data_IF_404055735378
#
_entry.id   IF_404055735378
#
_cell.length_a   1.000
_cell.length_b   1.000
_cell.length_c   1.000
_cell.angle_alpha   90.00
_cell.angle_beta   90.00
_cell.angle_gamma   90.00
#
_symmetry.space_group_name_H-M   'P 1'
#
loop_
_entity.id
_entity.type
_entity.pdbx_description
1 polymer ?
#
# COMPACT_ATOMS: atom_id res chain seq x y z
N UNK A 1 22.52 7.91 5.27
CA UNK A 1 21.09 7.93 6.18
C UNK A 1 21.63 9.47 7.21
N UNK A 2 23.01 9.59 7.63
CA UNK A 2 22.85 10.75 8.69
C UNK A 2 21.77 12.17 8.54
N UNK A 3 22.01 12.62 6.69
CA UNK A 3 21.31 13.48 6.86
C UNK A 3 19.71 13.52 6.54
N UNK A 4 19.42 12.33 5.87
CA UNK A 4 17.95 11.87 6.09
C UNK A 4 17.48 11.97 7.57
N UNK A 5 18.30 11.27 8.34
CA UNK A 5 18.20 11.16 9.96
C UNK A 5 17.96 12.93 10.42
N UNK A 6 18.93 13.28 9.91
CA UNK A 6 18.48 14.72 10.63
C UNK A 6 17.19 15.90 10.07
N UNK A 7 16.81 15.65 9.02
CA UNK A 7 15.63 16.09 8.21
C UNK A 7 14.39 15.33 8.58
N UNK A 8 14.60 13.77 9.18
CA UNK A 8 13.49 13.57 10.06
C UNK A 8 13.25 13.60 11.37
N UNK A 9 14.24 14.13 11.93
CA UNK A 9 14.47 14.80 13.51
C UNK A 9 13.74 16.09 13.04
N UNK A 10 14.02 17.06 12.21
CA UNK A 10 13.23 18.45 12.15
C UNK A 10 12.25 18.57 11.72
N UNK A 11 11.09 17.37 11.12
CA UNK A 11 9.77 17.44 10.88
C UNK A 11 9.21 17.13 12.04
N UNK A 12 10.00 16.96 13.40
CA UNK A 12 9.46 16.26 14.47
C UNK A 12 7.85 16.89 14.84
N UNK A 13 8.63 18.22 15.35
CA UNK A 13 7.55 19.23 16.73
C UNK A 13 7.59 20.20 16.28
N UNK A 14 8.02 21.26 15.42
CA UNK A 14 7.97 22.24 14.87
C UNK A 14 6.85 23.01 14.60
N UNK A 15 6.37 22.41 13.40
CA UNK A 15 5.18 23.24 12.21
C UNK A 15 3.95 22.22 13.46
N UNK A 16 3.68 20.98 13.60
CA UNK A 16 2.69 20.34 14.58
C UNK A 16 2.73 21.27 16.23
N UNK A 17 3.47 21.73 16.77
CA UNK A 17 3.12 22.30 17.65
C UNK A 17 3.05 23.85 17.73
N UNK A 18 3.82 24.23 16.86
CA UNK A 18 3.14 26.00 16.30
C UNK A 18 2.01 25.72 15.56
N UNK A 19 1.49 24.81 14.90
CA UNK A 19 0.10 24.88 14.60
C UNK A 19 -0.69 24.39 15.90
N UNK A 20 -0.91 23.60 16.55
CA UNK A 20 -1.16 23.42 18.18
C UNK A 20 -1.71 25.09 18.29
N UNK A 21 0.05 25.11 19.25
CA UNK A 21 -0.24 27.10 20.05
C UNK A 21 -0.71 28.08 19.09
N UNK A 22 -0.83 27.70 17.87
CA UNK A 22 -1.50 29.00 17.02
C UNK A 22 -2.90 28.59 17.02
N UNK A 23 -3.44 27.49 17.40
CA UNK A 23 -4.92 27.53 17.26
C UNK A 23 -5.43 27.57 18.78
N UNK A 24 -4.38 27.30 19.65
CA UNK A 24 -4.98 27.29 21.07
C UNK A 24 -5.01 28.83 21.64
N UNK A 25 -4.05 29.62 20.83
CA UNK A 25 -3.98 31.40 21.03
C UNK A 25 -5.28 31.61 20.56
N UNK A 26 -5.35 31.65 19.28
CA UNK A 26 -6.36 32.22 18.61
C UNK A 26 -7.84 31.11 19.07
N UNK A 27 -7.93 30.41 19.73
CA UNK A 27 -9.12 29.80 19.99
C UNK A 27 -9.61 30.18 21.40
N UNK A 28 -8.27 30.82 22.76
CA UNK A 28 -8.58 31.24 24.18
C UNK A 28 -9.18 32.52 23.28
N UNK A 29 -8.55 33.25 22.41
CA UNK A 29 -8.60 34.84 22.08
C UNK A 29 -10.49 35.06 21.79
N UNK A 30 -11.06 33.65 20.85
CA UNK A 30 -12.50 33.30 20.19
C UNK A 30 -13.29 33.23 21.61
N UNK A 31 -12.51 32.52 22.24
CA UNK A 31 -13.85 32.11 23.80
C UNK A 31 -14.02 33.20 24.51
N UNK A 32 -13.12 33.83 24.88
CA UNK A 32 -12.86 35.19 25.73
C UNK A 32 -13.77 36.11 25.04
N UNK A 33 -13.78 36.50 23.91
CA UNK A 33 -14.71 37.34 22.99
C UNK A 33 -16.10 36.94 23.05
N UNK A 34 -16.09 35.76 22.77
CA UNK A 34 -17.65 35.41 22.63
C UNK A 34 -18.44 34.93 24.38
N UNK A 35 -17.79 34.53 25.16
CA UNK A 35 -17.98 34.67 26.93
C UNK A 35 -18.29 35.90 26.82
N UNK A 36 -18.31 37.03 26.56
CA UNK A 36 -18.84 38.65 27.41
C UNK A 36 -19.91 38.69 26.40
N UNK A 37 -20.81 38.13 25.27
CA UNK A 37 -21.80 38.23 24.73
C UNK A 37 -23.16 37.39 24.76
N UNK A 38 -23.09 35.26 25.11
CA UNK A 38 -23.46 35.10 25.41
C UNK A 38 -23.45 33.42 25.44
N UNK A 39 -23.48 32.75 26.74
CA UNK A 39 -23.54 31.01 26.46
C UNK A 39 -23.94 30.79 25.43
N UNK A 40 -24.71 30.60 24.51
CA UNK A 40 -25.38 30.00 23.59
C UNK A 40 -23.87 30.08 22.40
N UNK A 41 -23.50 30.80 22.16
CA UNK A 41 -22.11 31.58 21.02
C UNK A 41 -21.44 30.78 21.61
N UNK A 42 -20.90 30.57 23.16
CA UNK A 42 -19.56 29.73 23.84
C UNK A 42 -19.93 28.35 23.42
N UNK A 43 -21.39 27.91 23.47
CA UNK A 43 -21.20 26.54 23.31
C UNK A 43 -21.04 26.02 21.85
N UNK A 44 -21.39 26.53 21.13
CA UNK A 44 -21.14 26.80 19.27
C UNK A 44 -20.03 26.96 18.74
N UNK A 45 -19.30 27.43 19.17
CA UNK A 45 -17.58 27.84 19.33
C UNK A 45 -16.93 26.61 19.86
N UNK A 46 -16.98 26.46 20.80
CA UNK A 46 -16.71 25.55 21.48
C UNK A 46 -16.94 23.85 21.56
N UNK A 47 -18.20 23.65 20.43
CA UNK A 47 -18.18 22.28 19.68
C UNK A 47 -17.75 22.39 17.62
N UNK A 48 -17.41 23.71 17.40
CA UNK A 48 -16.51 23.99 16.40
C UNK A 48 -15.37 23.94 16.52
N UNK A 49 -14.85 24.26 17.90
CA UNK A 49 -13.48 24.05 17.92
C UNK A 49 -13.38 22.07 17.99
N UNK A 50 -13.94 21.80 19.32
CA UNK A 50 -13.57 20.52 19.31
C UNK A 50 -13.52 19.57 17.53
N UNK A 51 -14.63 20.22 16.81
CA UNK A 51 -14.38 19.62 15.26
C UNK A 51 -13.03 19.89 14.89
N UNK A 52 -12.60 21.23 14.95
CA UNK A 52 -11.42 21.58 14.29
C UNK A 52 -10.36 20.87 14.86
N UNK A 53 -10.07 20.30 16.43
CA UNK A 53 -9.02 19.44 16.68
C UNK A 53 -8.83 18.00 16.18
N UNK A 54 -10.45 17.28 16.21
CA UNK A 54 -10.37 16.51 15.83
C UNK A 54 -10.25 16.11 14.12
N UNK A 55 -10.84 16.78 13.63
CA UNK A 55 -10.70 16.46 12.11
C UNK A 55 -9.01 16.02 11.68
N UNK A 56 -7.85 16.82 12.07
CA UNK A 56 -6.47 16.75 11.53
C UNK A 56 -6.12 15.22 12.61
N UNK A 57 -6.66 15.15 13.83
CA UNK A 57 -5.94 13.99 14.30
C UNK A 57 -6.88 12.71 13.99
N UNK A 58 -7.83 12.95 13.29
CA UNK A 58 -8.31 12.22 12.50
C UNK A 58 -8.19 11.44 11.23
N UNK A 59 -7.50 13.03 10.36
CA UNK A 59 -7.25 13.07 9.32
C UNK A 59 -5.53 12.21 9.03
N UNK A 60 -5.04 12.09 10.36
CA UNK A 60 -3.62 11.88 10.28
C UNK A 60 -3.91 10.13 10.60
N UNK A 61 -4.59 9.72 11.10
CA UNK A 61 -5.24 8.41 11.87
C UNK A 61 -5.40 7.58 10.73
N UNK A 62 -6.47 8.47 9.79
CA UNK A 62 -6.58 7.85 8.92
C UNK A 62 -6.19 7.78 7.49
N UNK A 63 -4.76 8.57 7.01
CA UNK A 63 -3.97 8.40 6.95
C UNK A 63 -2.34 7.84 6.62
N UNK A 64 -2.14 6.82 8.44
CA UNK A 64 -1.71 6.53 8.74
C UNK A 64 -1.53 5.36 8.07
N UNK A 65 -0.53 4.55 7.79
CA UNK A 65 0.10 3.28 7.23
C UNK A 65 -0.66 2.17 8.23
N UNK A 66 -1.37 0.97 7.40
CA UNK A 66 -2.06 0.09 8.38
C UNK A 66 -1.30 -0.39 9.09
N UNK A 67 -1.81 -0.55 10.47
CA UNK A 67 -0.92 -1.37 11.67
C UNK A 67 -0.82 -2.81 10.98
N UNK A 68 0.82 -3.34 11.12
CA UNK A 68 0.99 -4.48 10.52
C UNK A 68 0.11 -5.52 11.46
N UNK A 69 -0.08 -6.39 11.21
CA UNK A 69 -0.56 -7.87 11.84
C UNK A 69 -0.25 -8.42 13.31
N UNK A 70 -0.67 -8.49 14.09
CA UNK A 70 0.11 -9.30 14.90
C UNK A 70 -0.06 -10.57 15.01
N UNK A 71 -0.85 -11.35 14.22
CA UNK A 71 -0.43 -12.71 14.02
C UNK A 71 -0.99 -12.92 12.74
N UNK A 72 -0.16 -14.22 12.75
CA UNK A 72 -0.31 -14.72 10.94
C UNK A 72 -1.50 -14.99 10.37
N UNK A 73 -2.26 -15.14 9.14
CA UNK A 73 -3.54 -15.05 8.79
C UNK A 73 -3.97 -16.62 8.92
N UNK A 74 -5.35 -16.74 9.24
CA UNK A 74 -5.44 -18.50 9.38
C UNK A 74 -5.11 -19.16 7.85
N UNK A 75 -4.43 -20.12 8.68
CA UNK A 75 -4.53 -21.00 6.92
C UNK A 75 -6.05 -21.57 6.35
N UNK A 76 -6.10 -22.13 5.19
CA UNK A 76 -7.05 -22.55 4.22
C UNK A 76 -7.90 -23.81 5.18
N UNK A 77 -9.06 -23.57 5.71
CA UNK A 77 -10.14 -24.31 6.50
C UNK A 77 -9.45 -24.12 8.38
N UNK A 78 -8.49 -23.30 8.00
CA UNK A 78 -8.49 -23.44 9.65
C UNK A 78 -9.16 -22.25 10.04
N UNK A 79 -9.01 -21.36 11.53
CA UNK A 79 -9.42 -20.43 11.93
C UNK A 79 -11.12 -19.96 12.37
N UNK A 80 -11.35 -19.10 13.36
CA UNK A 80 -12.29 -18.90 13.80
C UNK A 80 -13.30 -17.99 12.18
N UNK A 81 -14.50 -17.70 12.35
CA UNK A 81 -14.90 -16.29 12.07
C UNK A 81 -14.30 -14.95 11.74
N UNK A 82 -14.43 -14.88 13.06
CA UNK A 82 -13.78 -13.94 13.46
C UNK A 82 -12.19 -13.69 13.33
N UNK A 83 -11.46 -14.42 13.52
CA UNK A 83 -9.78 -14.21 12.63
C UNK A 83 -9.97 -13.97 11.06
N UNK A 84 -10.86 -14.65 10.11
CA UNK A 84 -11.28 -14.42 9.21
C UNK A 84 -11.38 -13.20 8.94
N UNK A 85 -12.51 -12.74 9.71
CA UNK A 85 -13.53 -11.28 9.40
C UNK A 85 -12.11 -9.96 10.22
N UNK A 86 -11.33 -10.33 11.01
CA UNK A 86 -10.29 -9.33 10.93
C UNK A 86 -9.29 -9.41 9.99
N UNK A 87 -8.89 -10.32 9.59
CA UNK A 87 -7.69 -10.76 8.32
C UNK A 87 -8.66 -9.82 6.63
N UNK A 88 -9.61 -9.86 6.90
CA UNK A 88 -10.67 -9.39 6.06
C UNK A 88 -10.54 -7.88 5.77
N UNK A 89 -10.90 -7.47 7.19
CA UNK A 89 -10.77 -5.74 7.39
C UNK A 89 -9.06 -4.90 7.21
N UNK A 90 -8.35 -6.42 7.57
CA UNK A 90 -6.67 -6.16 8.00
C UNK A 90 -6.26 -5.93 6.10
N UNK A 91 -6.75 -6.52 5.42
CA UNK A 91 -6.29 -6.59 3.99
C UNK A 91 -7.28 -5.51 3.14
N UNK A 92 -8.07 -5.08 3.38
CA UNK A 92 -9.19 -3.81 2.84
C UNK A 92 -8.59 -2.77 3.05
N UNK A 93 -7.82 -2.47 4.90
CA UNK A 93 -7.05 -1.22 4.91
C UNK A 93 -5.87 -1.65 3.73
N UNK A 94 -4.88 -2.64 3.74
CA UNK A 94 -3.74 -2.73 2.46
C UNK A 94 -3.70 -2.40 1.44
N UNK A 95 -5.55 -2.73 0.92
CA UNK A 95 -5.96 -2.27 -0.47
C UNK A 95 -6.20 -0.93 -0.44
N UNK A 96 -6.43 -0.37 0.23
CA UNK A 96 -6.97 1.42 0.38
C UNK A 96 -4.98 1.74 0.19
N UNK A 97 -4.26 1.50 0.81
CA UNK A 97 -2.97 2.12 1.37
C UNK A 97 -2.49 1.65 -0.10
N UNK A 98 -2.61 0.80 -0.73
CA UNK A 98 -2.08 0.57 -1.77
C UNK A 98 -2.63 1.27 -2.98
N UNK A 99 -4.26 1.31 -3.04
CA UNK A 99 -5.03 2.31 -4.02
C UNK A 99 -4.60 3.82 -3.98
N UNK A 100 -3.92 4.71 -3.05
CA UNK A 100 -2.93 5.87 -2.80
C UNK A 100 -2.18 6.05 -3.31
N UNK A 101 -1.28 5.11 -4.37
CA UNK A 101 -0.55 4.93 -4.90
C UNK A 101 -0.65 5.54 -6.52
N UNK A 102 -0.24 7.07 -6.79
CA UNK A 102 -0.58 7.85 -7.52
C UNK A 102 -0.12 7.35 -9.24
N UNK A 103 1.21 6.29 -9.22
CA UNK A 103 1.45 6.33 -10.34
C UNK A 103 1.01 4.63 -11.03
N UNK A 104 -0.10 4.05 -10.25
CA UNK A 104 -0.11 2.63 -10.55
C UNK A 104 -0.91 2.61 -12.03
N UNK A 105 -0.58 1.57 -12.75
CA UNK A 105 -1.31 1.40 -14.19
C UNK A 105 -2.70 1.20 -13.82
N UNK A 106 -3.24 1.46 -14.83
CA UNK A 106 -5.08 1.15 -14.99
C UNK A 106 -5.69 0.52 -14.81
N UNK A 107 -4.36 -1.16 -15.00
CA UNK A 107 -4.99 -2.35 -14.97
C UNK A 107 -4.63 -2.86 -13.44
N UNK A 108 -4.01 -2.21 -12.80
CA UNK A 108 -3.89 -2.73 -11.09
C UNK A 108 -4.84 -1.82 -10.59
N UNK A 109 -4.75 -0.07 -10.80
CA UNK A 109 -5.76 0.20 -9.86
C UNK A 109 -7.37 -0.27 -9.82
N UNK A 110 -7.43 -0.78 -11.34
CA UNK A 110 -8.84 -1.79 -11.28
C UNK A 110 -8.75 -2.98 -10.66
N UNK A 111 -8.10 -3.67 -10.40
CA UNK A 111 -7.96 -5.09 -9.77
C UNK A 111 -8.11 -4.96 -8.29
N UNK A 112 -7.02 -3.77 -7.85
CA UNK A 112 -6.97 -2.97 -6.40
C UNK A 112 -8.98 -2.13 -6.04
N UNK A 113 -9.94 -1.82 -6.76
CA UNK A 113 -11.26 -1.35 -6.87
C UNK A 113 -12.20 -2.44 -6.98
N UNK A 114 -11.86 -3.57 -7.36
CA UNK A 114 -12.47 -4.77 -7.59
C UNK A 114 -12.29 -5.40 -6.41
N UNK A 115 -11.49 -5.54 -5.93
CA UNK A 115 -10.77 -6.40 -4.10
C UNK A 115 -11.24 -5.13 -3.26
N UNK A 116 -11.29 -4.26 -3.22
CA UNK A 116 -12.16 -3.20 -2.26
C UNK A 116 -13.78 -3.37 -2.84
N UNK A 117 -14.39 -3.65 -3.54
CA UNK A 117 -16.01 -4.01 -3.84
C UNK A 117 -16.32 -5.24 -3.25
N UNK A 118 -15.93 -6.37 -3.67
CA UNK A 118 -15.93 -7.44 -3.37
C UNK A 118 -15.59 -7.76 -1.67
N UNK A 119 -14.47 -6.83 -1.02
CA UNK A 119 -14.65 -7.02 0.23
C UNK A 119 -15.48 -6.61 1.00
N UNK A 120 -16.21 -5.21 0.60
CA UNK A 120 -17.08 -4.27 1.18
C UNK A 120 -18.61 -5.29 0.84
N UNK A 121 -18.91 -5.68 -0.21
CA UNK A 121 -20.12 -6.28 -0.52
C UNK A 121 -20.02 -7.76 0.32
N UNK A 122 -18.66 -8.75 0.39
CA UNK A 122 -18.75 -9.82 1.30
C UNK A 122 -19.22 -9.11 2.74
N UNK A 123 -18.39 -8.36 3.51
CA UNK A 123 -18.84 -7.81 4.77
C UNK A 123 -19.85 -7.12 5.22
N UNK A 124 -20.75 -7.07 3.87
CA UNK A 124 -22.21 -6.45 4.15
C UNK A 124 -23.06 -7.61 3.96
N UNK A 125 -22.69 -8.59 3.03
CA UNK A 125 -23.83 -10.04 3.21
C UNK A 125 -24.04 -10.43 4.11
N UNK A 126 -23.48 -10.39 5.51
CA UNK A 126 -23.34 -11.51 6.54
C UNK A 126 -22.87 -12.52 6.27
N UNK A 127 -21.66 -12.53 5.79
CA UNK A 127 -20.51 -13.72 5.15
C UNK A 127 -20.39 -14.91 6.16
N UNK A 128 -20.43 -16.38 5.42
CA UNK A 128 -20.00 -17.42 6.21
C UNK A 128 -18.24 -17.34 6.29
N UNK A 129 -17.70 -18.09 7.31
CA UNK A 129 -16.31 -18.47 7.64
C UNK A 129 -16.04 -18.41 6.21
N UNK A 130 -16.06 -19.65 5.15
CA UNK A 130 -15.65 -19.95 3.96
C UNK A 130 -15.36 -19.35 3.08
N UNK A 131 -16.69 -17.89 2.72
CA UNK A 131 -16.73 -17.18 1.95
C UNK A 131 -15.94 -16.34 2.64
N UNK A 132 -15.23 -15.92 3.68
CA UNK A 132 -14.53 -15.01 3.82
C UNK A 132 -12.94 -15.08 3.83
N UNK A 133 -13.14 -16.93 3.74
CA UNK A 133 -11.37 -17.38 3.47
C UNK A 133 -11.28 -17.37 2.05
N UNK A 134 -12.04 -17.28 0.87
CA UNK A 134 -11.96 -18.08 -0.70
C UNK A 134 -11.78 -16.52 -0.89
N UNK A 135 -12.81 -14.81 -0.13
CA UNK A 135 -12.63 -13.49 -0.80
C UNK A 135 -10.90 -13.34 -0.17
N UNK A 136 -10.54 -13.54 0.76
CA UNK A 136 -9.47 -13.23 1.29
C UNK A 136 -8.18 -13.37 0.47
N UNK A 137 -8.09 -15.07 -0.02
CA UNK A 137 -7.02 -15.48 -0.94
C UNK A 137 -7.29 -14.76 -2.24
N UNK A 138 -8.62 -14.89 -3.01
CA UNK A 138 -8.37 -14.08 -3.79
C UNK A 138 -8.28 -12.75 -3.74
N UNK A 139 -8.40 -12.19 -3.34
CA UNK A 139 -7.73 -10.84 -2.86
C UNK A 139 -6.06 -10.61 -2.64
N UNK A 140 -5.42 -11.91 -2.09
CA UNK A 140 -4.39 -11.75 -1.77
C UNK A 140 -3.73 -12.14 -3.36
N UNK A 141 -3.74 -13.22 -3.90
CA UNK A 141 -3.64 -13.70 -5.25
C UNK A 141 -3.72 -12.67 -6.33
N UNK A 142 -4.97 -11.82 -6.69
CA UNK A 142 -5.45 -11.47 -7.49
C UNK A 142 -5.05 -9.46 -7.30
N UNK A 143 -5.04 -9.14 -6.37
CA UNK A 143 -4.27 -8.02 -5.65
C UNK A 143 -3.32 -7.27 -5.23
N UNK A 144 -2.76 -7.98 -4.48
CA UNK A 144 -1.73 -7.81 -3.40
C UNK A 144 -0.66 -8.51 -4.04
N UNK A 145 -0.70 -9.57 -4.66
CA UNK A 145 0.70 -10.41 -5.08
C UNK A 145 1.30 -9.09 -6.58
N UNK A 146 -0.08 -8.94 -7.71
CA UNK A 146 0.30 -8.14 -8.70
C UNK A 146 1.32 -6.98 -8.25
N UNK A 147 0.72 -6.29 -7.35
CA UNK A 147 1.03 -4.93 -6.69
C UNK A 147 2.50 -5.46 -6.37
N UNK A 148 3.00 -6.29 -5.51
CA UNK A 148 4.33 -6.70 -5.36
C UNK A 148 5.48 -6.92 -6.58
N UNK A 149 4.62 -7.80 -7.59
CA UNK A 149 5.55 -7.70 -9.26
C UNK A 149 5.43 -6.43 -9.59
N UNK A 150 4.26 -5.73 -9.62
CA UNK A 150 4.29 -4.41 -10.04
C UNK A 150 5.47 -3.15 -9.54
N UNK A 151 5.66 -3.62 -8.15
CA UNK A 151 6.93 -2.42 -8.13
C UNK A 151 8.09 -3.05 -8.47
N UNK A 152 8.29 -4.60 -7.89
CA UNK A 152 9.77 -4.89 -8.99
C UNK A 152 9.75 -4.43 -10.19
N UNK A 153 8.78 -4.79 -11.10
CA UNK A 153 8.86 -4.57 -12.68
C UNK A 153 9.15 -2.98 -12.73
N UNK A 154 8.88 -2.03 -11.85
CA UNK A 154 8.51 -0.72 -12.36
C UNK A 154 10.09 -0.04 -11.80
N UNK A 155 10.76 -0.61 -10.53
CA UNK A 155 12.30 -0.29 -10.13
C UNK A 155 13.43 -0.96 -10.51
N UNK A 156 13.22 -2.18 -11.06
CA UNK A 156 13.98 -2.88 -11.71
C UNK A 156 15.19 -1.92 -12.54
N UNK A 157 14.84 -1.13 -12.86
CA UNK A 157 16.10 -0.11 -13.75
C UNK A 157 16.49 0.67 -13.24
N UNK A 158 16.19 1.43 -12.02
CA UNK A 158 16.53 2.69 -11.20
C UNK A 158 17.78 1.36 -10.64
N UNK A 159 17.27 0.46 -9.91
CA UNK A 159 17.92 -0.54 -9.12
C UNK A 159 19.19 -1.43 -9.99
N UNK A 160 19.02 -2.01 -10.73
CA UNK A 160 20.03 -2.36 -12.06
C UNK A 160 21.14 -0.91 -12.14
N UNK A 161 20.73 0.05 -12.15
CA UNK A 161 21.82 1.16 -12.24
C UNK A 161 22.10 1.44 -11.27
N UNK A 162 22.19 1.00 -9.92
CA UNK A 162 22.37 1.68 -8.67
C UNK A 162 23.88 0.16 -8.46
N UNK A 163 23.07 -1.25 -9.33
CA UNK A 163 23.89 -2.14 -9.15
C UNK A 163 25.37 -1.92 -9.68
N UNK A 164 25.00 -1.64 -11.04
CA UNK A 164 26.01 -1.42 -12.44
C UNK A 164 26.92 -0.25 -11.73
N UNK A 165 26.68 0.83 -11.16
CA UNK A 165 27.29 2.01 -10.76
C UNK A 165 28.27 1.51 -9.23
N UNK A 166 28.15 0.30 -8.69
CA UNK A 166 28.57 -0.18 -7.65
C UNK A 166 29.81 -1.36 -8.12
N UNK A 167 29.30 -2.19 -9.46
CA UNK A 167 30.28 -2.69 -10.04
C UNK A 167 30.88 -2.11 -10.39
N UNK A 168 30.83 -0.66 -11.24
CA UNK A 168 31.83 0.36 -11.75
C UNK A 168 33.27 0.68 -10.80
N UNK A 169 31.89 0.86 -9.74
CA UNK A 169 32.84 1.68 -8.35
C UNK A 169 33.95 0.11 -7.94
N UNK A 170 33.54 -0.55 -7.96
CA UNK A 170 34.12 -1.80 -7.44
C UNK A 170 35.65 -1.83 -8.52
N UNK A 171 35.12 -2.06 -10.26
CA UNK A 171 36.50 -2.32 -10.84
C UNK A 171 37.56 -1.25 -10.55
N UNK A 172 37.32 0.18 -10.43
CA UNK A 172 37.96 0.99 -10.52
C UNK A 172 39.33 1.29 -9.12
N UNK A 173 38.81 0.85 -7.58
CA UNK A 173 39.85 0.47 -6.87
C UNK A 173 40.04 -1.30 -5.91
N UNK A 174 40.94 -1.24 -5.95
CA UNK A 174 40.79 -2.55 -5.29
C UNK A 174 41.03 -2.44 -3.68
N UNK A 175 40.81 -2.03 -3.05
CA UNK A 175 40.74 -1.38 -1.62
C UNK A 175 39.10 -1.73 -1.09
N UNK A 176 39.50 -2.68 -0.03
CA UNK A 176 38.40 -3.79 0.91
C UNK A 176 37.77 -2.85 1.51
N UNK A 177 37.93 -1.62 2.25
CA UNK A 177 37.55 -1.17 3.09
C UNK A 177 36.42 -0.26 2.08
N UNK A 178 37.13 0.52 0.99
CA UNK A 178 36.12 0.95 -0.12
C UNK A 178 35.09 0.49 -0.46
N UNK A 179 35.30 -0.71 -0.82
CA UNK A 179 34.29 -1.74 -1.77
C UNK A 179 33.24 -1.97 -0.38
N UNK A 180 33.34 -2.26 0.66
CA UNK A 180 31.87 -2.46 1.92
C UNK A 180 31.62 -1.28 1.47
N UNK A 181 32.37 0.33 1.78
CA UNK A 181 31.43 1.30 1.76
C UNK A 181 30.64 1.57 0.78
N UNK A 182 31.03 1.81 -0.43
CA UNK A 182 30.25 1.52 -1.66
C UNK A 182 29.20 0.96 -1.89
N UNK A 183 29.38 -0.66 -1.22
CA UNK A 183 28.71 -1.82 -1.49
C UNK A 183 26.86 -1.42 -0.47
N UNK A 184 27.60 -0.72 0.91
CA UNK A 184 26.71 -0.57 1.68
C UNK A 184 25.65 0.78 1.36
N UNK A 185 26.66 1.56 0.76
CA UNK A 185 25.70 2.88 0.35
C UNK A 185 24.94 2.44 -1.11
N UNK A 186 25.03 1.47 -1.68
CA UNK A 186 24.35 1.07 -3.15
C UNK A 186 22.99 0.32 -2.45
N UNK A 187 23.30 -0.46 -1.44
CA UNK A 187 22.30 -1.43 -0.33
C UNK A 187 21.03 -0.22 0.31
N UNK A 188 21.64 0.72 0.75
CA UNK A 188 20.96 1.48 1.83
C UNK A 188 19.82 2.32 0.46
N UNK A 189 20.47 3.03 -0.41
CA UNK A 189 20.09 3.32 -1.25
C UNK A 189 18.96 2.95 -1.86
N UNK A 190 19.35 1.61 -2.51
CA UNK A 190 17.98 1.04 -2.99
C UNK A 190 16.82 0.57 -2.42
N UNK A 191 17.21 0.33 -0.60
CA UNK A 191 16.13 -0.14 0.07
C UNK A 191 15.47 1.57 0.77
N UNK A 192 16.02 2.35 0.56
CA UNK A 192 15.50 3.74 0.88
C UNK A 192 14.93 4.13 -0.29
N UNK A 193 15.26 4.14 -1.73
CA UNK A 193 14.51 4.44 -3.06
C UNK A 193 12.78 3.71 -2.92
N UNK A 194 13.54 2.11 -2.29
CA UNK A 194 11.74 1.55 -2.86
C UNK A 194 10.88 1.62 -1.71
N UNK A 195 11.44 1.75 -0.12
CA UNK A 195 10.55 2.33 0.77
C UNK A 195 9.84 3.59 0.88
N UNK A 196 10.56 4.38 -0.23
CA UNK A 196 9.70 5.65 -0.38
C UNK A 196 8.78 5.77 -1.71
N UNK A 197 8.48 4.70 -2.61
CA UNK A 197 7.63 4.14 -3.56
C UNK A 197 6.66 3.02 -2.76
N UNK A 198 7.10 1.98 -2.59
CA UNK A 198 6.63 0.99 -1.65
C UNK A 198 5.30 1.78 -0.41
N UNK A 199 5.72 2.89 0.34
CA UNK A 199 5.24 3.32 1.58
C UNK A 199 5.12 4.60 1.66
N UNK A 200 4.95 5.21 0.62
CA UNK A 200 4.45 6.72 0.45
C UNK A 200 3.71 7.61 1.30
N UNK A 201 2.82 6.83 2.36
CA UNK A 201 2.43 7.41 3.58
C UNK A 201 2.96 7.21 4.66
N UNK A 202 4.35 6.44 4.74
CA UNK A 202 4.70 6.11 6.47
C UNK A 202 5.44 7.31 6.39
N UNK A 203 5.70 7.38 7.81
CA UNK A 203 6.60 8.51 8.58
C UNK A 203 8.04 8.17 8.11
N UNK A 204 9.28 9.34 7.43
CA UNK A 204 10.17 9.32 7.25
C UNK A 204 11.34 8.66 7.74
N UNK A 205 10.93 8.52 9.22
CA UNK A 205 12.07 7.73 10.11
C UNK A 205 11.46 6.03 10.17
N UNK A 206 10.24 5.72 9.80
CA UNK A 206 9.54 4.42 10.08
C UNK A 206 10.30 3.52 8.57
N UNK A 207 10.21 4.44 7.39
CA UNK A 207 10.60 3.79 6.24
C UNK A 207 12.61 3.48 6.39
N UNK A 208 12.92 4.62 6.98
CA UNK A 208 14.70 4.67 7.37
C UNK A 208 14.89 3.24 8.49
N UNK A 209 14.05 3.36 8.70
CA UNK A 209 14.21 1.97 10.17
C UNK A 209 14.15 1.03 9.38
N UNK A 210 12.98 0.84 8.47
CA UNK A 210 12.83 -0.24 7.62
C UNK A 210 14.10 -0.96 6.49
N UNK A 211 14.38 0.57 5.59
CA UNK A 211 15.64 0.76 4.87
C UNK A 211 16.33 0.18 5.61
N UNK A 212 17.07 0.46 6.49
CA UNK A 212 18.29 -0.29 7.64
C UNK A 212 17.65 -1.45 7.89
N UNK A 213 17.00 -1.84 8.43
CA UNK A 213 16.73 -3.64 8.79
C UNK A 213 16.63 -4.39 7.08
N UNK A 214 16.10 -3.86 6.20
CA UNK A 214 16.38 -4.99 5.17
C UNK A 214 17.63 -4.33 4.39
N UNK A 215 18.34 -3.66 4.68
CA UNK A 215 19.65 -3.76 3.96
C UNK A 215 20.72 -4.64 4.67
N UNK A 216 20.70 -4.47 6.07
CA UNK A 216 21.14 -5.00 6.47
C UNK A 216 21.16 -6.85 6.49
N UNK A 217 19.45 -7.18 6.18
CA UNK A 217 19.45 -8.62 6.14
C UNK A 217 19.79 -8.85 5.11
N UNK A 218 19.97 -8.04 3.57
CA UNK A 218 20.08 -8.14 2.63
C UNK A 218 21.35 -8.83 2.66
N UNK A 219 22.37 -7.72 2.97
CA UNK A 219 23.94 -8.03 3.15
C UNK A 219 24.21 -9.42 4.21
N UNK A 220 23.76 -9.51 4.81
CA UNK A 220 23.79 -11.12 5.52
C UNK A 220 23.63 -12.23 4.64
N UNK A 221 22.18 -12.05 4.25
CA UNK A 221 21.54 -13.48 3.50
C UNK A 221 22.67 -13.13 2.47
N UNK A 222 22.94 -12.39 1.57
CA UNK A 222 24.04 -12.40 0.28
C UNK A 222 25.58 -12.82 0.53
N UNK A 223 26.05 -12.55 1.92
CA UNK A 223 27.46 -13.14 2.31
C UNK A 223 27.31 -14.54 2.52
N UNK A 224 25.67 -15.33 3.12
CA UNK A 224 25.56 -16.77 3.31
C UNK A 224 25.45 -17.13 1.70
N UNK A 225 24.65 -16.59 1.10
CA UNK A 225 24.67 -17.01 -0.70
C UNK A 225 26.36 -16.60 -1.54
N UNK A 226 27.12 -16.53 -0.66
CA UNK A 226 28.62 -16.75 -1.44
C UNK A 226 28.97 -16.06 -3.05
N UNK A 227 27.39 -15.00 -3.13
CA UNK A 227 27.70 -14.07 -4.63
C UNK A 227 26.77 -14.63 -5.11
N UNK A 228 25.84 -15.60 -5.29
CA UNK A 228 24.51 -15.88 -6.22
C UNK A 228 23.40 -15.11 -6.28
N UNK A 229 23.77 -14.00 -5.01
CA UNK A 229 22.98 -13.02 -5.00
C UNK A 229 23.03 -11.57 -5.31
N UNK A 230 23.08 -10.87 -5.64
CA UNK A 230 22.89 -9.43 -5.50
C UNK A 230 22.22 -8.88 -3.95
N UNK A 231 23.33 -8.34 -3.03
CA UNK A 231 22.76 -7.69 -1.88
C UNK A 231 21.67 -6.58 -2.07
N UNK A 232 22.21 -5.82 -3.31
CA UNK A 232 21.37 -4.23 -3.74
C UNK A 232 20.04 -5.20 -4.28
N UNK A 233 20.03 -5.94 -5.12
CA UNK A 233 18.33 -6.71 -5.68
C UNK A 233 17.40 -7.25 -4.85
N UNK A 234 18.05 -7.90 -3.58
CA UNK A 234 17.65 -8.39 -2.29
C UNK A 234 17.51 -7.06 -1.35
N UNK A 235 17.81 -6.39 -1.44
CA UNK A 235 17.13 -5.47 -0.47
C UNK A 235 15.89 -4.93 -0.85
N UNK A 236 15.81 -4.51 -2.38
CA UNK A 236 14.28 -4.02 -2.58
C UNK A 236 13.86 -4.89 -2.19
N UNK A 237 13.64 -6.29 -2.50
CA UNK A 237 12.94 -7.52 -2.41
C UNK A 237 12.43 -7.32 -1.36
N UNK A 238 13.23 -7.46 -0.33
CA UNK A 238 12.91 -7.43 1.55
C UNK A 238 12.28 -6.07 1.38
N UNK A 239 12.46 -5.07 1.35
CA UNK A 239 11.12 -3.96 1.22
C UNK A 239 10.21 -4.22 0.57
N UNK A 240 9.89 -4.86 -0.56
CA UNK A 240 8.49 -4.72 -1.25
C UNK A 240 7.75 -6.20 -0.30
N UNK A 241 8.48 -7.23 0.02
CA UNK A 241 7.90 -8.18 1.03
C UNK A 241 7.21 -7.23 2.58
N UNK A 242 8.47 -6.00 2.89
CA UNK A 242 7.64 -5.55 4.01
C UNK A 242 6.96 -4.79 3.53
N UNK A 243 6.31 -4.14 2.66
CA UNK A 243 5.27 -3.61 2.46
C UNK A 243 3.90 -3.92 2.51
N UNK A 244 3.82 -5.42 2.69
CA UNK A 244 2.95 -6.46 2.97
C UNK A 244 2.32 -6.34 4.27
N UNK A 245 1.58 -5.56 5.04
CA UNK A 245 1.36 -5.35 6.45
C UNK A 245 -0.04 -6.30 7.06
N UNK A 246 -0.12 -7.33 6.05
CA UNK A 246 -1.14 -8.59 6.30
C UNK A 246 -0.78 -9.47 7.04
N UNK A 247 0.33 -9.64 7.18
CA UNK A 247 1.99 -10.50 7.76
C UNK A 247 1.98 -9.50 9.03
N UNK A 248 2.71 -10.25 9.87
CA UNK A 248 3.49 -10.11 10.91
C UNK A 248 4.58 -10.17 9.97
N UNK A 249 5.98 -8.81 10.83
CA UNK A 249 7.47 -8.93 9.96
C UNK A 249 8.27 -10.33 10.60
N UNK A 250 8.12 -11.74 9.74
CA UNK A 250 9.10 -12.55 9.80
C UNK A 250 10.11 -12.36 8.84
N UNK A 251 11.01 -12.25 9.29
CA UNK A 251 12.51 -11.62 8.37
C UNK A 251 12.77 -13.08 7.71
N UNK A 252 13.05 -14.06 7.92
CA UNK A 252 12.99 -15.52 7.21
C UNK A 252 12.46 -16.21 6.09
N UNK A 253 10.77 -16.15 6.48
CA UNK A 253 9.95 -15.87 5.69
C UNK A 253 10.12 -14.86 4.11
N UNK A 254 10.37 -13.69 4.75
CA UNK A 254 10.20 -12.66 3.68
C UNK A 254 11.46 -12.79 2.53
N UNK A 255 12.95 -13.45 3.38
CA UNK A 255 13.61 -13.64 2.99
C UNK A 255 13.42 -15.00 2.03
N UNK A 256 12.65 -15.86 2.22
CA UNK A 256 12.58 -17.21 1.60
C UNK A 256 11.74 -16.52 0.07
N UNK A 257 11.02 -15.77 0.44
CA UNK A 257 9.68 -15.06 -0.65
C UNK A 257 10.63 -14.52 -2.03
N UNK A 258 11.83 -13.48 -0.87
CA UNK A 258 12.70 -12.14 -1.84
C UNK A 258 13.46 -13.33 -2.55
N UNK A 259 14.25 -14.35 -2.06
CA UNK A 259 14.72 -15.39 -3.17
C UNK A 259 14.45 -16.04 -4.18
N UNK A 260 13.10 -16.36 -3.99
CA UNK A 260 12.15 -17.18 -4.70
C UNK A 260 11.63 -16.63 -6.16
N UNK A 261 11.28 -15.24 -5.61
CA UNK A 261 11.17 -13.95 -6.82
C UNK A 261 12.23 -13.87 -7.47
N UNK A 262 13.51 -13.52 -6.86
CA UNK A 262 14.88 -13.17 -7.26
C UNK A 262 15.12 -14.26 -8.52
N UNK A 263 14.67 -15.84 -7.68
CA UNK A 263 15.14 -16.57 -9.27
C UNK A 263 14.09 -16.53 -9.93
N UNK A 264 12.93 -16.57 -9.87
CA UNK A 264 12.05 -16.46 -10.97
C UNK A 264 12.13 -15.10 -11.97
N UNK A 265 12.38 -14.22 -11.05
CA UNK A 265 13.19 -12.64 -12.44
C UNK A 265 14.20 -13.35 -13.26
N UNK A 266 15.36 -14.08 -12.55
CA UNK A 266 16.68 -14.34 -13.10
C UNK A 266 16.50 -15.62 -14.33
N UNK A 267 15.52 -16.35 -14.00
CA UNK A 267 14.72 -17.66 -14.75
C UNK A 267 14.07 -17.16 -16.54
N UNK A 268 13.55 -15.95 -16.33
CA UNK A 268 12.69 -15.50 -17.10
C UNK A 268 12.96 -15.29 -18.63
N UNK A 269 14.29 -15.19 -19.09
CA UNK A 269 14.60 -14.77 -20.28
C UNK A 269 14.84 -15.86 -20.99
N UNK A 270 14.28 -17.10 -21.14
CA UNK A 270 14.17 -18.44 -21.72
C UNK A 270 13.29 -18.76 -21.98
N UNK A 271 12.43 -19.22 -21.20
CA UNK A 271 11.45 -19.91 -20.73
C UNK A 271 9.97 -19.10 -21.28
N UNK A 272 9.85 -18.10 -21.41
CA UNK A 272 8.77 -17.23 -22.14
C UNK A 272 8.74 -17.29 -23.72
N UNK A 273 10.42 -17.14 -24.41
CA UNK A 273 10.19 -17.25 -25.72
C UNK A 273 9.69 -18.62 -26.36
N UNK A 274 10.15 -19.94 -25.36
CA UNK A 274 9.57 -21.26 -25.73
C UNK A 274 7.83 -21.59 -25.01
N UNK A 275 7.53 -20.72 -24.33
CA UNK A 275 6.44 -20.60 -23.77
C UNK A 275 4.85 -20.14 -25.28
N UNK A 276 5.66 -18.96 -25.79
CA UNK A 276 5.24 -18.21 -26.58
C UNK A 276 5.01 -18.94 -28.18
N UNK A 277 6.29 -20.01 -28.32
CA UNK A 277 6.68 -20.64 -29.72
C UNK A 277 5.39 -22.17 -29.49
N UNK A 278 5.12 -22.67 -28.30
CA UNK A 278 4.09 -23.99 -27.90
C UNK A 278 2.67 -23.68 -28.07
N UNK A 279 2.70 -22.25 -27.30
CA UNK A 279 0.89 -22.06 -27.46
C UNK A 279 0.47 -21.47 -29.02
N UNK A 280 1.42 -21.00 -30.15
CA UNK A 280 1.34 -20.46 -31.42
C UNK A 280 1.22 -22.18 -32.06
N UNK A 281 1.00 -23.35 -31.73
CA UNK A 281 0.97 -24.81 -32.42
C UNK A 281 -0.25 -25.69 -31.91
N UNK A 282 -0.57 -25.14 -31.32
CA UNK A 282 -2.64 -25.92 -30.92
C UNK A 282 -3.34 -25.39 -31.59
N UNK A 283 -4.26 -26.55 -32.20
CA UNK A 283 -5.39 -26.52 -33.08
C UNK A 283 -6.51 -26.30 -31.87
N UNK A 284 -7.23 -24.84 -32.32
CA UNK A 284 -8.28 -24.67 -31.87
C UNK A 284 -9.55 -25.44 -31.98
N UNK A 285 -9.78 -26.46 -31.25
CA UNK A 285 -10.80 -27.19 -30.39
C UNK A 285 -12.46 -26.55 -30.02
N UNK A 286 -12.53 -25.96 -30.40
CA UNK A 286 -14.25 -25.63 -30.19
C UNK A 286 -14.92 -25.80 -30.28
N UNK A 287 -15.50 -26.99 -29.71
CA UNK A 287 -16.77 -27.55 -30.24
C UNK A 287 -17.81 -26.70 -29.26
N UNK A 288 -18.71 -25.97 -29.21
CA UNK A 288 -19.56 -25.35 -28.68
C UNK A 288 -20.54 -25.76 -29.11
N UNK A 289 -21.62 -26.35 -28.53
CA UNK A 289 -23.10 -27.06 -28.82
C UNK A 289 -23.88 -25.83 -28.69
N UNK A 290 -25.12 -26.14 -29.69
CA UNK A 290 -25.58 -24.43 -30.01
C UNK A 290 -26.76 -24.42 -29.52
N UNK A 291 -26.56 -24.67 -27.80
CA UNK A 291 -27.72 -23.82 -26.79
C UNK A 291 -27.00 -22.75 -26.01
N UNK A 292 -25.71 -22.96 -26.02
CA UNK A 292 -25.12 -21.83 -24.84
C UNK A 292 -24.85 -21.40 -23.66
N UNK A 293 -26.09 -22.33 -22.93
CA UNK A 293 -26.63 -22.65 -22.02
C UNK A 293 -25.73 -23.11 -20.81
N UNK A 294 -24.77 -24.40 -21.18
CA UNK A 294 -24.25 -25.09 -20.45
C UNK A 294 -22.69 -25.17 -21.24
N UNK A 295 -21.75 -25.12 -20.18
CA UNK A 295 -20.25 -24.87 -20.11
C UNK A 295 -19.47 -26.06 -19.21
N UNK A 296 -18.54 -26.86 -19.75
CA UNK A 296 -18.57 -27.76 -19.55
C UNK A 296 -16.80 -26.98 -19.22
N UNK A 297 -16.14 -27.12 -17.86
CA UNK A 297 -15.06 -27.04 -17.52
C UNK A 297 -14.43 -27.88 -16.40
N UNK A 298 -13.11 -28.44 -16.41
CA UNK A 298 -12.78 -29.61 -15.79
C UNK A 298 -13.93 -31.07 -15.03
N UNK A 299 -14.18 -31.73 -16.59
CA UNK A 299 -15.18 -32.27 -16.29
C UNK A 299 -16.60 -32.35 -15.23
N UNK A 300 -17.07 -30.83 -15.12
CA UNK A 300 -18.00 -30.68 -14.47
C UNK A 300 -19.02 -29.78 -14.95
N UNK A 301 -20.16 -29.72 -14.53
CA UNK A 301 -21.07 -29.42 -15.94
C UNK A 301 -21.39 -27.83 -15.25
N UNK A 302 -21.38 -26.81 -15.76
CA UNK A 302 -22.05 -25.51 -15.49
C UNK A 302 -22.93 -24.76 -16.20
N UNK A 303 -24.00 -24.71 -15.04
CA UNK A 303 -26.00 -24.00 -16.27
C UNK A 303 -25.19 -22.22 -15.70
N UNK A 304 -24.97 -21.52 -16.67
CA UNK A 304 -25.39 -20.21 -16.81
C UNK A 304 -26.53 -19.45 -16.21
N UNK A 305 -26.86 -18.98 -15.42
CA UNK A 305 -28.13 -18.57 -14.79
C UNK A 305 -27.70 -17.05 -14.96
N UNK A 306 -28.89 -16.10 -15.52
CA UNK A 306 -29.34 -15.06 -16.15
C UNK A 306 -29.84 -14.23 -14.80
N UNK A 307 -29.37 -13.48 -14.26
CA UNK A 307 -29.68 -12.70 -13.27
C UNK A 307 -30.11 -11.67 -13.44
N UNK A 308 -31.63 -11.40 -13.82
CA UNK A 308 -32.04 -10.18 -14.26
C UNK A 308 -32.35 -9.39 -12.69
N UNK A 309 -31.48 -7.82 -13.10
CA UNK A 309 -31.34 -6.85 -12.40
C UNK A 309 -32.49 -6.11 -12.49
N UNK A 310 -33.38 -5.87 -11.55
CA UNK A 310 -34.42 -5.13 -11.30
C UNK A 310 -33.63 -4.01 -11.32
N UNK A 311 -34.24 -2.70 -12.35
CA UNK A 311 -33.54 -1.41 -12.35
C UNK A 311 -34.75 -0.22 -11.61
N UNK A 312 -34.23 -0.15 -9.82
CA UNK A 312 -35.13 1.13 -9.55
C UNK A 312 -34.59 2.23 -9.82
N UNK A 313 -36.00 3.09 -10.94
CA UNK A 313 -35.51 4.74 -10.91
C UNK A 313 -35.70 5.35 -9.77
N UNK A 314 -34.62 5.69 -9.02
CA UNK A 314 -34.76 6.71 -7.98
C UNK A 314 -34.55 8.46 -8.54
N UNK A 315 -36.08 8.76 -8.31
CA UNK A 315 -36.31 9.84 -8.18
C UNK A 315 -34.90 10.57 -7.66
N UNK A 316 -34.74 11.81 -7.95
CA UNK A 316 -33.85 12.63 -7.45
C UNK A 316 -34.90 13.78 -6.77
N UNK A 317 -34.92 13.80 -5.57
CA UNK A 317 -35.45 15.30 -4.72
C UNK A 317 -34.30 16.40 -4.58
N UNK A 318 -34.35 16.96 -5.26
CA UNK A 318 -33.61 18.45 -4.80
C UNK A 318 -33.98 18.71 -3.08
N UNK A 319 -32.87 18.61 -2.40
CA UNK A 319 -32.99 19.10 -1.04
C UNK A 319 -32.87 20.24 -1.06
N UNK A 320 -33.27 21.81 -0.91
CA UNK A 320 -32.66 22.88 -0.74
C UNK A 320 -32.25 23.16 1.06
N UNK A 321 -30.86 22.94 1.15
CA UNK A 321 -30.45 23.42 2.63
C UNK A 321 -28.76 23.35 2.61
N UNK A 322 -28.52 23.78 1.58
CA UNK A 322 -27.05 23.64 1.34
C UNK A 322 -26.08 25.50 1.36
N UNK A 323 -26.57 26.09 2.03
CA UNK A 323 -25.46 27.13 2.15
C UNK A 323 -24.15 27.46 3.12
N UNK A 324 -24.94 26.48 4.23
CA UNK A 324 -23.55 26.75 5.38
C UNK A 324 -22.63 25.39 5.48
N UNK A 325 -23.16 24.32 4.81
CA UNK A 325 -22.15 22.85 4.58
C UNK A 325 -21.23 23.34 3.53
N UNK A 326 -21.69 23.96 2.44
CA UNK A 326 -20.77 24.68 1.36
C UNK A 326 -20.06 25.29 1.97
N UNK A 327 -20.02 26.34 2.83
CA UNK A 327 -18.82 27.15 3.32
C UNK A 327 -17.83 26.44 4.08
N UNK A 328 -17.90 25.26 4.78
CA UNK A 328 -17.48 24.43 5.54
C UNK A 328 -16.46 23.74 4.55
N UNK A 329 -17.25 23.33 3.61
CA UNK A 329 -16.80 22.27 2.64
C UNK A 329 -15.58 23.47 1.96
N UNK A 330 -16.03 24.87 1.05
CA UNK A 330 -14.85 25.18 0.46
C UNK A 330 -13.99 25.68 1.64
N UNK A 331 -14.44 25.94 2.86
CA UNK A 331 -13.08 26.55 4.04
C UNK A 331 -12.22 24.63 4.15
N UNK A 332 -12.84 23.64 4.63
CA UNK A 332 -11.98 22.49 4.36
C UNK A 332 -11.40 22.36 2.97
N UNK A 333 -11.67 22.84 1.91
CA UNK A 333 -10.84 22.51 0.75
C UNK A 333 -10.16 23.42 0.25
N UNK A 334 -9.68 25.07 1.04
CA UNK A 334 -9.07 25.81 1.34
C UNK A 334 -7.74 24.74 1.80
N UNK A 335 -7.91 24.81 2.95
CA UNK A 335 -7.24 24.13 3.67
C UNK A 335 -6.34 22.80 3.12
N UNK A 336 -7.23 22.38 2.13
CA UNK A 336 -6.64 21.12 1.51
C UNK A 336 -5.74 21.63 0.48
N UNK A 337 -5.90 22.38 -0.24
CA UNK A 337 -5.62 23.39 -1.05
C UNK A 337 -3.69 24.06 -0.88
N UNK A 338 -3.82 24.70 0.13
CA UNK A 338 -3.15 25.28 0.88
C UNK A 338 -2.03 24.02 1.57
N UNK A 339 -2.24 23.30 2.18
CA UNK A 339 -1.77 22.18 2.43
C UNK A 339 -0.95 21.39 1.54
N UNK A 340 -1.69 21.31 0.57
CA UNK A 340 -0.78 20.84 -0.54
C UNK A 340 0.23 21.75 -1.78
N UNK A 341 0.01 22.87 -1.43
CA UNK A 341 0.22 23.59 -2.17
C UNK A 341 2.06 23.67 -1.39
N UNK A 342 1.62 23.81 -0.07
CA UNK A 342 2.66 24.05 1.03
C UNK A 342 3.51 22.82 1.28
N UNK A 343 3.20 21.21 0.13
CA UNK A 343 4.12 20.28 0.73
C UNK A 343 4.63 19.84 -0.93
N UNK A 344 4.03 20.59 -2.10
CA UNK A 344 4.60 20.81 -3.26
C UNK A 344 5.87 21.95 -3.56
N UNK A 345 6.18 22.66 -2.57
CA UNK A 345 7.14 23.75 -2.88
C UNK A 345 8.20 23.74 -1.95
N UNK A 346 7.96 22.24 -1.28
CA UNK A 346 9.49 21.97 -0.60
C UNK A 346 10.08 20.51 -1.46
#
# INVERSE_FOLDING_TARGET
MNRLRQVATSERRGPIVWWFVLLLATNLVLLVLAYKYSWRWTAFFGALLMAAWVAPLALMHARAAPRRAKRMPPQPGEGTFDEWAQYARTLGRLVMYYGDILDLSPEIRRKLKDAQADLRDTLRAHPLRDDLERVCERIRAGAVEPIKDWFARKHDPEIRALANAYEQAASVRMDEDFHLLTLQAAVENAAALMTRSCMPRMLERERLQCASHCSWLAVQAAAVHAGRVSPVDLAEMLVIEWSDFSEPWQPAQALRRALARLAQVHAEPESAAAVAAEAAGAPNGRDADESGTIVYRNGKRYRRVRIHRRSERRRRRHVPGTRTVGILLSFGQWIRYSLRAWMLYR
#
